data_IF_407387756252
#
_entry.id   IF_407387756252
#
_cell.length_a   1.000
_cell.length_b   1.000
_cell.length_c   1.000
_cell.angle_alpha   90.00
_cell.angle_beta   90.00
_cell.angle_gamma   90.00
#
_symmetry.space_group_name_H-M   'P 1'
#
loop_
_entity.id
_entity.type
_entity.pdbx_description
1 polymer ?
#
# COMPACT_ATOMS: atom_id res chain seq x y z
N UNK A 1 -2.30 -6.33 -17.81
CA UNK A 1 -0.59 -6.24 -17.36
C UNK A 1 -0.23 -5.97 -15.61
N UNK A 2 1.22 -5.74 -15.41
CA UNK A 2 1.81 -5.92 -14.42
C UNK A 2 0.94 -4.46 -12.85
N UNK A 3 0.00 -4.91 -12.40
CA UNK A 3 -0.56 -3.92 -11.18
C UNK A 3 0.71 -2.97 -10.59
N UNK A 4 0.42 -2.16 -10.72
CA UNK A 4 1.42 -1.28 -9.79
C UNK A 4 1.86 -1.56 -8.51
N UNK A 5 2.68 -2.79 -8.20
CA UNK A 5 3.68 -2.47 -7.19
C UNK A 5 3.65 -1.64 -6.71
N UNK A 6 3.40 -0.21 -6.07
CA UNK A 6 3.80 0.72 -5.99
C UNK A 6 5.30 0.22 -4.93
N UNK A 7 6.01 1.00 -5.16
CA UNK A 7 7.48 0.20 -4.96
C UNK A 7 7.73 0.19 -3.49
N UNK A 8 7.05 -0.85 -2.63
CA UNK A 8 7.53 -0.97 -1.41
C UNK A 8 9.23 -1.50 -1.56
N UNK A 9 9.91 -0.27 -0.87
CA UNK A 9 11.21 -0.04 -1.02
C UNK A 9 12.16 -0.97 -1.77
N UNK A 10 12.96 -0.69 -2.42
CA UNK A 10 14.30 -2.07 -3.09
C UNK A 10 14.95 -3.17 -1.52
N UNK A 11 14.63 -2.54 -0.79
CA UNK A 11 15.36 -3.47 0.73
C UNK A 11 14.66 -4.44 1.04
N UNK A 12 13.20 -4.75 0.34
CA UNK A 12 12.28 -5.75 1.10
C UNK A 12 11.91 -6.73 0.19
N UNK A 13 12.75 -6.81 -1.14
CA UNK A 13 12.67 -7.78 -2.48
C UNK A 13 13.48 -9.20 -1.88
N UNK A 14 13.84 -9.55 -1.00
CA UNK A 14 14.55 -10.89 -0.09
C UNK A 14 13.50 -11.74 0.50
N UNK A 15 12.60 -10.66 0.89
CA UNK A 15 11.51 -11.61 1.90
C UNK A 15 10.13 -11.83 1.22
N UNK A 16 10.01 -13.25 1.62
CA UNK A 16 8.01 -13.57 1.17
C UNK A 16 7.19 -12.83 2.22
N UNK A 17 6.14 -12.44 1.09
CA UNK A 17 4.74 -11.75 1.84
C UNK A 17 4.37 -11.70 2.70
N UNK A 18 4.72 -12.93 3.56
CA UNK A 18 4.72 -13.47 5.36
C UNK A 18 5.43 -13.06 5.72
N UNK A 19 6.76 -13.35 5.71
CA UNK A 19 8.03 -12.47 6.62
C UNK A 19 7.84 -11.49 6.57
N UNK A 20 7.67 -10.78 5.54
CA UNK A 20 7.37 -9.43 5.54
C UNK A 20 6.06 -8.52 6.13
N UNK A 21 5.28 -9.68 6.14
CA UNK A 21 3.95 -9.76 6.84
C UNK A 21 4.02 -9.67 8.37
N UNK A 22 4.63 -10.77 8.97
CA UNK A 22 5.34 -10.47 10.11
C UNK A 22 5.96 -9.40 10.67
N UNK A 23 6.90 -8.80 10.13
CA UNK A 23 8.07 -7.71 10.30
C UNK A 23 7.04 -6.38 10.50
N UNK A 24 6.37 -6.34 9.40
CA UNK A 24 5.42 -4.79 9.47
C UNK A 24 4.53 -5.37 10.79
N UNK A 25 4.19 -6.11 11.18
CA UNK A 25 3.74 -6.63 12.16
C UNK A 25 4.05 -6.01 13.69
N UNK A 26 5.26 -6.28 13.65
CA UNK A 26 6.36 -5.91 14.71
C UNK A 26 6.82 -4.37 14.75
N UNK A 27 6.90 -3.78 14.00
CA UNK A 27 7.07 -2.43 13.25
C UNK A 27 6.05 -1.53 12.78
N UNK A 28 5.11 -1.76 13.09
CA UNK A 28 3.82 -1.15 12.33
C UNK A 28 4.34 0.36 12.43
N UNK A 29 4.53 1.16 12.95
CA UNK A 29 4.71 2.76 13.24
C UNK A 29 5.73 3.23 12.73
N UNK A 30 6.90 2.30 12.20
CA UNK A 30 8.36 2.63 11.27
C UNK A 30 7.99 2.42 9.85
N UNK A 31 7.22 1.65 9.68
CA UNK A 31 7.00 0.68 8.36
C UNK A 31 5.44 2.39 7.56
N UNK A 32 4.95 2.54 8.75
CA UNK A 32 3.97 3.64 8.52
C UNK A 32 4.20 5.06 8.39
N UNK A 33 5.14 5.42 8.74
CA UNK A 33 6.17 6.14 8.91
C UNK A 33 7.06 7.06 7.95
N UNK A 34 7.76 5.55 7.46
CA UNK A 34 8.80 5.42 6.21
C UNK A 34 7.38 5.28 4.47
N UNK A 35 6.50 4.68 4.41
CA UNK A 35 5.64 4.67 3.46
C UNK A 35 4.92 5.95 3.39
N UNK A 36 4.80 6.45 4.66
CA UNK A 36 3.86 7.61 4.50
C UNK A 36 4.36 9.10 3.83
N UNK A 37 5.82 9.05 4.21
CA UNK A 37 6.90 10.27 4.08
C UNK A 37 7.23 10.07 1.74
N UNK A 38 7.35 8.61 2.23
CA UNK A 38 7.57 8.22 0.69
C UNK A 38 6.28 8.68 -0.03
N UNK A 39 5.03 8.27 0.32
CA UNK A 39 3.82 8.61 -0.54
C UNK A 39 4.00 9.92 -1.19
N UNK A 40 3.98 11.02 0.47
CA UNK A 40 3.63 12.13 0.12
C UNK A 40 5.13 12.79 -0.55
N UNK A 41 6.53 12.57 -0.72
CA UNK A 41 7.67 12.86 -1.19
C UNK A 41 6.72 12.61 -3.03
N UNK A 42 5.99 11.62 -3.06
CA UNK A 42 5.77 11.41 -4.36
C UNK A 42 4.13 12.45 -4.83
N UNK A 43 3.66 12.30 -4.02
CA UNK A 43 1.83 12.93 -4.52
C UNK A 43 1.45 13.97 -3.91
N UNK A 44 2.67 15.00 -2.57
CA UNK A 44 2.63 15.82 -2.47
C UNK A 44 1.80 16.37 -0.97
N UNK A 45 2.19 16.98 -0.07
CA UNK A 45 2.01 17.40 1.18
C UNK A 45 0.16 17.09 1.30
N UNK A 46 -0.16 17.54 0.53
CA UNK A 46 -1.82 17.84 -0.08
C UNK A 46 -2.03 16.81 0.25
N UNK A 47 -1.95 15.45 -0.03
CA UNK A 47 -2.71 14.03 -0.01
C UNK A 47 -2.43 13.75 1.05
N UNK A 48 -1.32 13.94 1.86
CA UNK A 48 -1.28 13.64 3.17
C UNK A 48 -2.12 12.60 3.99
N UNK A 49 -3.28 13.38 4.26
CA UNK A 49 -4.36 12.12 5.02
C UNK A 49 -4.74 10.93 4.11
N UNK A 50 -4.46 11.47 2.48
CA UNK A 50 -4.75 9.98 1.89
C UNK A 50 -3.44 9.00 1.75
N UNK A 51 -2.34 9.73 2.10
CA UNK A 51 -1.24 8.68 2.18
C UNK A 51 -0.95 8.05 3.48
N UNK A 52 -1.29 9.04 4.58
CA UNK A 52 -1.35 8.26 5.85
C UNK A 52 -2.58 7.38 5.99
N UNK A 53 -3.58 7.47 5.28
CA UNK A 53 -4.93 6.09 5.14
C UNK A 53 -4.28 5.31 3.98
N UNK A 54 -3.58 5.44 2.74
CA UNK A 54 -2.95 4.37 2.01
C UNK A 54 -2.01 3.74 2.97
N UNK A 55 -1.26 3.75 3.27
CA UNK A 55 0.31 3.33 3.65
C UNK A 55 -0.72 2.05 4.94
N UNK A 56 -1.42 2.41 5.93
CA UNK A 56 -2.20 2.09 6.67
C UNK A 56 -3.37 0.74 6.38
N UNK A 57 -3.48 1.08 5.58
CA UNK A 57 -4.25 -0.16 4.90
C UNK A 57 -3.51 -0.92 4.04
N UNK A 58 -2.76 -0.97 3.22
CA UNK A 58 -1.51 -1.43 2.38
C UNK A 58 -0.79 -2.28 3.64
N UNK A 59 -0.69 -1.84 4.76
CA UNK A 59 0.44 -2.45 5.65
C UNK A 59 -0.43 -3.56 6.28
N UNK A 60 -1.80 -3.45 6.48
CA UNK A 60 -2.64 -3.98 7.20
C UNK A 60 -2.38 -5.46 6.10
N UNK A 61 -3.07 -4.81 4.79
CA UNK A 61 -3.05 -6.46 4.02
C UNK A 61 -1.76 -7.24 4.15
N UNK A 62 -1.03 -6.47 4.02
CA UNK A 62 0.41 -7.52 4.45
C UNK A 62 0.59 -8.17 5.47
N UNK A 63 -0.13 -7.60 6.65
CA UNK A 63 -0.15 -8.25 7.57
C UNK A 63 -0.75 -9.48 7.62
N UNK A 64 -2.17 -9.37 7.16
CA UNK A 64 -3.20 -10.21 6.98
C UNK A 64 -2.87 -11.48 5.96
N UNK A 65 -1.64 -11.37 4.72
CA UNK A 65 -1.20 -12.02 3.98
C UNK A 65 -0.39 -13.14 4.40
N UNK A 66 0.21 -13.43 6.05
CA UNK A 66 0.71 -14.66 6.92
C UNK A 66 -0.08 -15.43 7.06
N UNK A 67 0.44 -16.35 7.08
CA UNK A 67 0.04 -17.87 7.54
C UNK A 67 -0.74 -18.04 8.72
N UNK A 68 -2.22 -18.72 8.38
CA UNK A 68 -3.15 -18.69 10.13
C UNK A 68 -3.89 -17.17 9.88
N UNK A 69 -3.75 -16.25 9.29
CA UNK A 69 -4.99 -15.08 9.13
C UNK A 69 -5.41 -15.71 8.25
N UNK A 70 -6.47 -14.62 8.77
CA UNK A 70 -8.30 -14.89 7.55
C UNK A 70 -8.13 -14.03 6.38
N UNK A 71 -7.64 -14.59 5.39
CA UNK A 71 -8.00 -14.34 3.55
C UNK A 71 -8.76 -13.33 3.55
N UNK A 72 -10.13 -13.35 4.20
CA UNK A 72 -10.90 -12.62 3.67
C UNK A 72 -10.56 -11.30 4.51
N UNK A 73 -9.75 -11.42 5.36
CA UNK A 73 -9.29 -9.70 5.83
C UNK A 73 -8.14 -9.10 4.74
N UNK A 74 -7.41 -9.85 4.56
CA UNK A 74 -6.50 -9.65 3.44
C UNK A 74 -7.08 -8.92 2.35
N UNK A 75 -8.36 -9.61 1.83
CA UNK A 75 -9.06 -9.21 0.43
C UNK A 75 -9.28 -7.58 1.14
N UNK A 76 -10.03 -7.51 2.36
CA UNK A 76 -11.01 -6.41 2.43
C UNK A 76 -10.05 -5.29 2.15
N UNK A 77 -8.36 -5.35 3.27
CA UNK A 77 -7.71 -4.30 3.33
C UNK A 77 -6.85 -3.96 1.80
N UNK A 78 -7.10 -5.23 0.84
CA UNK A 78 -6.52 -4.48 -0.77
C UNK A 78 -7.27 -3.95 -1.30
N UNK A 79 -8.93 -4.14 -1.20
CA UNK A 79 -9.85 -3.07 -1.88
C UNK A 79 -9.36 -1.69 -1.30
N UNK A 80 -9.54 -1.27 -0.01
CA UNK A 80 -9.19 -0.23 0.80
C UNK A 80 -7.90 0.44 -0.15
N UNK A 81 -7.04 -0.76 0.18
CA UNK A 81 -5.72 -0.03 -0.37
C UNK A 81 -5.42 0.32 -2.30
N UNK A 82 -6.11 -0.46 -2.87
CA UNK A 82 -6.16 -0.33 -4.16
C UNK A 82 -6.98 1.04 -4.79
N UNK A 83 -8.36 1.36 -3.80
CA UNK A 83 -9.29 2.57 -3.58
C UNK A 83 -8.37 3.79 -3.41
N UNK A 84 -7.37 3.63 -2.25
CA UNK A 84 -6.35 4.75 -1.92
C UNK A 84 -5.61 5.13 -3.24
N UNK A 85 -4.99 4.24 -3.52
CA UNK A 85 -4.20 4.10 -4.53
C UNK A 85 -4.61 4.81 -5.93
N UNK A 86 -5.84 4.49 -6.49
CA UNK A 86 -6.64 4.69 -7.29
C UNK A 86 -6.86 6.17 -7.14
N UNK A 87 -7.65 6.87 -6.07
CA UNK A 87 -7.13 8.18 -5.76
C UNK A 87 -5.61 9.06 -5.75
N UNK A 88 -5.04 8.27 -5.43
CA UNK A 88 -3.51 9.04 -5.30
C UNK A 88 -2.88 9.48 -6.49
N UNK A 89 -3.56 8.04 -7.42
CA UNK A 89 -3.29 8.26 -8.67
C UNK A 89 -3.89 9.61 -9.61
N UNK A 90 -5.22 9.49 -9.34
CA UNK A 90 -6.02 10.67 -10.25
C UNK A 90 -6.02 12.19 -9.25
N UNK A 91 -5.35 12.06 -8.77
CA UNK A 91 -4.73 13.59 -7.74
C UNK A 91 -3.64 13.79 -8.29
N UNK A 92 -2.49 13.57 -8.97
CA UNK A 92 -1.51 13.47 -9.76
C UNK A 92 -1.47 13.49 -11.19
N UNK A 93 -2.51 12.94 -12.05
CA UNK A 93 -2.32 12.30 -12.99
C UNK A 93 -3.85 12.84 -13.78
N UNK A 94 -4.54 13.15 -12.84
CA UNK A 94 -6.03 13.48 -13.34
C UNK A 94 -6.47 12.02 -13.47
N UNK A 95 -8.16 12.14 -14.10
CA UNK A 95 -8.93 11.16 -14.17
C UNK A 95 -8.80 10.60 -15.58
N UNK A 96 -7.13 9.90 -15.96
CA UNK A 96 -7.52 9.27 -17.63
C UNK A 96 -8.39 8.28 -17.49
N UNK A 97 -9.72 8.59 -18.32
CA UNK A 97 -10.84 7.51 -18.58
C UNK A 97 -10.49 6.11 -19.67
N UNK A 98 -9.04 6.28 -19.87
CA UNK A 98 -8.13 5.25 -20.24
C UNK A 98 -8.06 4.08 -19.72
N UNK A 99 -8.57 3.37 -19.00
CA UNK A 99 -8.74 2.33 -18.58
C UNK A 99 -7.28 1.96 -18.14
N UNK A 100 -6.38 2.16 -16.76
CA UNK A 100 -5.29 1.70 -16.86
C UNK A 100 -4.86 0.14 -16.61
N UNK A 101 -6.07 -0.75 -16.27
CA UNK A 101 -6.47 -1.97 -15.87
C UNK A 101 -7.34 -2.62 -16.89
N UNK A 102 -6.13 -3.38 -17.95
CA UNK A 102 -5.75 -4.75 -18.65
C UNK A 102 -4.63 -5.56 -18.48
#
# INVERSE_FOLDING_TARGET
MAGSTFAIAPAHAARTPQEFGREVQLNFSKYWNEGVQECVGEYGEEQRSLCEYYTAVDLNYLIHLQEGFNPARAEYFKKLADEASYKLYVSKYGDDNSIPFD
#
